data_IF_612582382355
#
_entry.id   IF_612582382355
#
_cell.length_a   1.000
_cell.length_b   1.000
_cell.length_c   1.000
_cell.angle_alpha   90.00
_cell.angle_beta   90.00
_cell.angle_gamma   90.00
#
_symmetry.space_group_name_H-M   'P 1'
#
loop_
_entity.id
_entity.type
_entity.pdbx_description
1 polymer ?
#
# COMPACT_ATOMS: atom_id res chain seq x y z
N UNK A 1 -16.18 -12.55 6.60
CA UNK A 1 -14.86 -12.06 5.93
C UNK A 1 -13.51 -12.78 6.36
N UNK A 2 -13.81 -13.84 5.61
CA UNK A 2 -13.23 -15.24 6.75
C UNK A 2 -11.65 -15.56 5.61
N UNK A 3 -11.70 -15.20 4.49
CA UNK A 3 -10.99 -15.53 3.55
C UNK A 3 -9.01 -15.51 3.89
N UNK A 4 -9.46 -14.47 4.22
CA UNK A 4 -7.87 -13.43 4.56
C UNK A 4 -6.89 -13.80 6.09
N UNK A 5 -8.27 -13.86 6.98
CA UNK A 5 -7.60 -14.17 8.07
C UNK A 5 -6.88 -15.51 8.92
N UNK A 6 -7.09 -16.49 7.57
CA UNK A 6 -6.53 -17.55 7.57
C UNK A 6 -4.94 -17.70 6.82
N UNK A 7 -5.04 -16.42 6.06
CA UNK A 7 -3.38 -16.53 5.58
C UNK A 7 -2.64 -15.84 5.92
N UNK A 8 -0.98 -16.63 5.96
CA UNK A 8 0.13 -15.91 6.62
C UNK A 8 0.20 -14.42 5.61
N UNK A 9 1.81 -13.97 5.79
CA UNK A 9 1.66 -11.75 5.05
C UNK A 9 1.89 -12.73 3.98
N UNK A 10 2.62 -13.88 3.87
CA UNK A 10 3.93 -14.78 2.70
C UNK A 10 2.46 -14.25 1.40
N UNK A 11 1.53 -15.75 1.73
CA UNK A 11 0.32 -16.17 1.09
C UNK A 11 -0.44 -15.24 0.21
N UNK A 12 -1.02 -13.82 1.68
CA UNK A 12 -1.54 -12.85 1.27
C UNK A 12 -1.25 -11.94 -0.27
N UNK A 13 0.12 -11.99 0.65
CA UNK A 13 1.03 -11.22 -0.92
C UNK A 13 1.12 -11.81 -2.02
N UNK A 14 1.48 -13.38 -2.01
CA UNK A 14 0.99 -14.13 -2.73
C UNK A 14 0.19 -14.39 -3.88
N UNK A 15 -1.48 -14.21 -3.14
CA UNK A 15 -2.59 -13.93 -4.09
C UNK A 15 -2.77 -12.50 -4.54
N UNK A 16 -2.08 -11.56 -4.19
CA UNK A 16 -2.34 -10.48 -4.55
C UNK A 16 -1.86 -9.90 -5.71
N UNK A 17 -0.81 -11.04 -5.67
CA UNK A 17 0.27 -10.85 -6.89
C UNK A 17 0.10 -11.85 -8.09
N UNK A 18 -0.60 -12.95 -7.72
CA UNK A 18 -0.92 -13.75 -8.88
C UNK A 18 -2.47 -13.81 -9.05
N UNK A 19 -2.74 -12.42 -10.25
CA UNK A 19 -3.73 -12.31 -10.90
C UNK A 19 -4.68 -11.16 -10.38
N UNK A 20 -4.58 -10.04 -11.03
CA UNK A 20 -5.25 -8.93 -10.42
C UNK A 20 -6.59 -9.29 -10.64
N UNK A 21 -7.31 -8.28 -9.72
CA UNK A 21 -9.15 -8.35 -9.21
C UNK A 21 -9.52 -7.78 -10.90
N UNK A 22 -10.78 -8.38 -11.29
CA UNK A 22 -11.11 -7.70 -12.33
C UNK A 22 -11.66 -6.24 -12.17
N UNK A 23 -11.78 -5.88 -13.45
CA UNK A 23 -12.19 -4.39 -13.61
C UNK A 23 -13.36 -3.61 -12.62
N UNK A 24 -14.37 -4.64 -12.69
CA UNK A 24 -15.72 -4.16 -11.99
C UNK A 24 -14.78 -4.57 -10.01
N UNK A 25 -14.33 -6.02 -10.06
CA UNK A 25 -13.51 -5.62 -8.25
C UNK A 25 -12.80 -4.72 -7.94
N UNK A 26 -11.74 -4.36 -9.06
CA UNK A 26 -11.03 -3.17 -8.77
C UNK A 26 -11.71 -1.42 -8.65
N UNK A 27 -13.12 -1.65 -8.95
CA UNK A 27 -13.75 0.06 -9.00
C UNK A 27 -14.07 -0.09 -7.83
N UNK A 28 -15.06 -1.59 -7.19
CA UNK A 28 -15.39 -1.77 -6.28
C UNK A 28 -14.42 -1.66 -4.86
N UNK A 29 -13.59 -2.28 -4.96
CA UNK A 29 -12.32 -2.09 -3.75
C UNK A 29 -11.47 -0.57 -3.57
N UNK A 30 -11.76 -0.22 -5.04
CA UNK A 30 -11.17 1.49 -4.96
C UNK A 30 -12.27 2.25 -4.06
N UNK A 31 -13.64 2.08 -4.41
CA UNK A 31 -14.91 2.98 -3.86
C UNK A 31 -14.91 2.82 -2.31
N UNK A 32 -14.69 1.52 -1.83
CA UNK A 32 -14.36 0.86 -0.53
C UNK A 32 -13.03 1.79 0.47
N UNK A 33 -12.00 1.75 -0.53
CA UNK A 33 -10.99 2.07 0.18
C UNK A 33 -11.23 3.83 0.25
N UNK A 34 -11.48 4.73 -0.65
CA UNK A 34 -11.60 5.87 -0.49
C UNK A 34 -13.02 6.13 0.15
N UNK A 35 -13.66 5.82 0.20
CA UNK A 35 -15.23 5.72 1.19
C UNK A 35 -14.63 5.45 3.06
N UNK A 36 -13.27 4.69 3.04
CA UNK A 36 -13.10 3.96 4.32
C UNK A 36 -11.84 5.18 4.43
N UNK A 37 -11.22 5.59 3.60
CA UNK A 37 -10.24 6.49 3.68
C UNK A 37 -10.89 8.15 4.64
N UNK A 38 -11.91 8.64 3.40
CA UNK A 38 -12.65 9.56 3.93
C UNK A 38 -13.45 9.32 5.15
N UNK A 39 -13.60 8.56 5.53
CA UNK A 39 -14.47 8.14 6.89
C UNK A 39 -13.33 8.18 8.54
N UNK A 40 -12.24 7.53 7.87
CA UNK A 40 -10.93 7.66 8.54
C UNK A 40 -10.14 9.31 8.84
N UNK A 41 -10.62 10.08 7.74
CA UNK A 41 -9.99 11.71 7.74
C UNK A 41 -10.95 12.35 8.51
N UNK A 42 -12.26 11.88 9.53
CA UNK A 42 -13.54 12.07 10.27
C UNK A 42 -12.45 12.47 11.80
N UNK A 43 -11.84 10.61 12.02
CA UNK A 43 -11.31 10.12 13.38
C UNK A 43 -9.58 11.23 13.25
N UNK A 44 -9.00 11.71 12.48
CA UNK A 44 -7.64 12.42 12.36
C UNK A 44 -7.60 13.37 13.36
N UNK A 45 -8.57 13.99 13.72
CA UNK A 45 -8.74 15.24 14.86
C UNK A 45 -8.47 14.57 15.96
N UNK A 46 -8.38 13.47 16.05
CA UNK A 46 -7.75 13.10 17.70
C UNK A 46 -6.44 12.56 17.80
N UNK A 47 -5.84 12.57 16.79
CA UNK A 47 -4.28 12.31 16.34
C UNK A 47 -3.26 13.73 16.50
N UNK A 48 -4.15 14.46 16.25
CA UNK A 48 -3.25 16.16 16.80
C UNK A 48 -3.47 16.38 18.45
N UNK A 49 -4.02 15.84 18.85
CA UNK A 49 -3.96 16.19 20.86
C UNK A 49 -2.94 15.00 21.40
N UNK A 50 -2.53 14.03 20.61
CA UNK A 50 -1.74 12.99 20.98
C UNK A 50 -0.30 13.30 20.35
N UNK A 51 0.18 14.06 19.65
CA UNK A 51 1.12 14.59 18.93
C UNK A 51 1.61 15.97 20.03
N UNK A 52 0.57 16.88 20.62
CA UNK A 52 0.77 17.62 21.51
C UNK A 52 1.66 17.17 22.69
N UNK A 53 1.25 15.75 22.86
CA UNK A 53 1.43 15.37 24.46
C UNK A 53 3.02 14.84 24.48
N UNK A 54 3.32 14.61 23.23
CA UNK A 54 4.73 14.66 22.49
C UNK A 54 6.01 15.65 22.40
N UNK A 55 4.90 16.64 22.13
CA UNK A 55 6.30 17.72 21.69
C UNK A 55 6.48 18.37 23.55
N UNK A 56 5.33 18.35 24.29
CA UNK A 56 5.77 18.42 25.48
C UNK A 56 7.19 17.63 26.31
N UNK A 57 7.10 16.79 25.83
CA UNK A 57 8.47 15.86 26.38
C UNK A 57 9.99 15.88 25.70
N UNK A 58 9.63 16.91 24.18
CA UNK A 58 10.50 17.22 24.09
C UNK A 58 11.97 18.31 23.95
N UNK A 59 11.33 18.81 25.06
CA UNK A 59 11.81 20.47 25.12
C UNK A 59 13.13 20.52 26.27
N UNK A 60 13.50 19.45 26.24
CA UNK A 60 14.40 19.42 27.61
C UNK A 60 16.33 18.77 26.98
N UNK A 61 16.96 18.77 25.67
CA UNK A 61 17.64 18.83 25.24
C UNK A 61 18.25 19.33 24.09
N UNK A 62 18.37 20.39 23.99
CA UNK A 62 19.70 20.90 22.92
C UNK A 62 20.30 20.28 22.40
N UNK A 63 20.60 20.60 20.90
CA UNK A 63 21.13 22.04 20.33
C UNK A 63 21.44 21.87 19.37
N UNK A 64 21.41 22.45 18.40
CA UNK A 64 22.18 23.10 16.70
C UNK A 64 22.52 21.73 15.72
N UNK A 65 21.90 21.43 15.21
CA UNK A 65 22.36 21.55 13.13
C UNK A 65 21.05 21.14 12.49
N UNK A 66 20.08 21.49 12.05
CA UNK A 66 19.36 21.29 11.13
C UNK A 66 18.94 22.42 9.79
N UNK A 67 19.37 22.37 8.83
CA UNK A 67 19.14 23.69 7.85
C UNK A 67 19.31 23.20 6.24
N UNK A 68 19.58 21.47 6.26
CA UNK A 68 19.67 21.19 4.82
C UNK A 68 19.26 20.18 4.39
N UNK A 69 18.19 19.58 4.69
CA UNK A 69 17.66 18.76 4.55
C UNK A 69 16.09 18.77 3.71
N UNK A 70 15.10 19.66 3.70
CA UNK A 70 14.29 19.48 2.70
C UNK A 70 14.30 19.28 1.11
N UNK A 71 15.73 19.92 0.40
CA UNK A 71 15.89 20.02 -1.30
C UNK A 71 16.71 18.67 -1.42
N UNK A 72 16.07 17.70 -0.66
CA UNK A 72 16.77 16.45 -1.34
C UNK A 72 15.73 15.55 -1.57
N UNK A 73 14.60 15.78 -1.45
CA UNK A 73 13.26 14.89 -1.16
C UNK A 73 13.04 14.60 -2.77
N UNK A 74 12.88 15.57 -3.23
CA UNK A 74 12.47 15.61 -4.70
C UNK A 74 13.22 14.96 -5.89
N UNK A 75 14.35 14.76 -5.73
CA UNK A 75 15.15 14.12 -6.47
C UNK A 75 15.42 12.86 -6.06
N UNK A 76 15.08 12.31 -5.03
CA UNK A 76 15.05 11.10 -4.31
C UNK A 76 13.67 10.40 -4.88
N UNK A 77 12.40 10.53 -4.95
CA UNK A 77 11.65 10.34 -5.12
C UNK A 77 11.90 10.24 -7.09
N UNK A 78 11.79 11.15 -7.63
CA UNK A 78 12.60 11.06 -9.10
C UNK A 78 13.46 9.62 -9.36
N UNK A 79 14.32 9.54 -8.96
CA UNK A 79 15.24 8.50 -8.60
C UNK A 79 14.27 6.85 -8.72
N UNK A 80 13.87 6.81 -7.70
CA UNK A 80 12.30 5.66 -7.01
C UNK A 80 11.63 5.47 -8.25
N UNK A 81 10.78 6.74 -8.86
CA UNK A 81 9.91 6.56 -9.92
C UNK A 81 10.90 6.02 -11.08
N UNK A 82 11.95 5.98 -11.74
CA UNK A 82 12.86 5.60 -12.64
C UNK A 82 13.20 4.21 -12.30
N UNK A 83 12.78 4.03 -10.99
CA UNK A 83 12.95 2.20 -10.99
C UNK A 83 12.22 1.35 -11.00
N UNK A 84 10.82 2.26 -11.46
CA UNK A 84 9.72 1.29 -11.81
C UNK A 84 9.62 0.81 -12.93
N UNK A 85 9.18 -0.48 -13.11
CA UNK A 85 9.39 -1.10 -14.74
C UNK A 85 8.10 -1.59 -15.12
N UNK A 86 7.91 -1.73 -16.41
CA UNK A 86 6.24 -1.98 -16.29
C UNK A 86 6.31 -2.54 -17.68
N UNK A 87 5.77 -4.23 -17.88
CA UNK A 87 5.57 -5.32 -18.80
C UNK A 87 4.47 -5.22 -18.83
N UNK A 88 4.13 -5.24 -20.45
CA UNK A 88 2.48 -5.46 -20.60
C UNK A 88 2.70 -6.09 -22.33
N UNK A 89 3.26 -6.82 -22.42
CA UNK A 89 3.10 -7.56 -23.93
C UNK A 89 2.94 -8.95 -22.91
N UNK A 90 1.81 -9.05 -23.00
CA UNK A 90 1.26 -10.32 -22.30
C UNK A 90 0.43 -10.66 -23.41
N UNK A 91 0.84 -12.33 -23.79
CA UNK A 91 -0.06 -12.54 -24.91
C UNK A 91 -0.35 -14.51 -24.37
N UNK A 92 -1.58 -14.53 -23.94
CA UNK A 92 -2.11 -15.96 -24.26
C UNK A 92 -3.22 -15.94 -25.44
N UNK A 93 -3.20 -16.59 -26.34
CA UNK A 93 -4.70 -16.80 -27.36
C UNK A 93 -4.96 -18.18 -27.02
N UNK A 94 -6.63 -17.80 -26.49
CA UNK A 94 -7.36 -19.36 -26.79
C UNK A 94 -8.50 -18.61 -27.94
N UNK A 95 -9.35 -20.07 -27.83
CA UNK A 95 -10.33 -20.10 -29.19
C UNK A 95 -11.72 -20.34 -28.14
N UNK A 96 -12.39 -19.60 -27.72
CA UNK A 96 -13.69 -18.78 -27.35
C UNK A 96 -14.51 -18.80 -28.39
N UNK A 97 -15.87 -19.21 -28.66
CA UNK A 97 -16.81 -19.45 -29.61
C UNK A 97 -16.58 -19.16 -30.90
N UNK A 98 -15.40 -19.89 -31.43
CA UNK A 98 -14.58 -19.68 -32.95
C UNK A 98 -13.66 -18.67 -33.11
N UNK A 99 -13.45 -17.73 -31.80
CA UNK A 99 -12.69 -16.56 -32.45
C UNK A 99 -11.42 -16.83 -31.35
N UNK A 100 -10.00 -16.35 -31.70
CA UNK A 100 -8.75 -16.46 -31.46
C UNK A 100 -9.02 -14.83 -30.18
N UNK A 101 -8.61 -14.99 -29.08
CA UNK A 101 -8.96 -13.99 -28.11
C UNK A 101 -7.41 -13.86 -27.16
N UNK A 102 -6.78 -12.92 -27.19
CA UNK A 102 -6.07 -12.69 -26.36
C UNK A 102 -6.42 -12.48 -25.00
N UNK A 103 -6.67 -13.40 -23.93
CA UNK A 103 -6.89 -13.38 -22.56
C UNK A 103 -6.14 -12.61 -21.63
N UNK A 104 -4.69 -12.24 -21.65
CA UNK A 104 -4.13 -10.82 -21.35
C UNK A 104 -4.28 -9.90 -21.62
N UNK A 105 -5.02 -9.39 -22.37
CA UNK A 105 -4.79 -8.41 -23.23
C UNK A 105 -5.36 -6.80 -21.98
N UNK A 106 -4.74 -6.29 -22.03
CA UNK A 106 -4.69 -5.28 -20.78
C UNK A 106 -4.13 -5.64 -19.09
N UNK A 107 -3.68 -6.55 -19.22
CA UNK A 107 -2.29 -7.15 -18.11
C UNK A 107 -1.27 -6.68 -18.27
N UNK A 108 -0.81 -5.48 -17.28
CA UNK A 108 0.59 -5.15 -16.98
C UNK A 108 0.84 -5.73 -15.47
N UNK A 109 1.99 -6.01 -15.85
CA UNK A 109 2.81 -5.75 -14.54
C UNK A 109 4.22 -4.81 -14.48
N UNK A 110 3.50 -4.41 -12.94
CA UNK A 110 4.78 -3.20 -12.15
C UNK A 110 5.49 -3.84 -11.48
N UNK A 111 6.84 -3.24 -11.65
CA UNK A 111 7.88 -3.98 -10.71
C UNK A 111 9.08 -2.66 -9.93
N UNK A 112 9.20 -2.81 -8.77
CA UNK A 112 10.06 -1.90 -8.22
C UNK A 112 9.31 -0.75 -7.43
N UNK A 113 7.99 -1.14 -7.42
CA UNK A 113 7.16 0.79 -7.21
C UNK A 113 7.63 0.55 -5.37
N UNK A 114 7.62 -0.16 -4.61
CA UNK A 114 7.91 -0.04 -3.27
C UNK A 114 9.85 -0.52 -3.01
N UNK A 115 10.77 0.52 -2.50
CA UNK A 115 11.80 0.02 -2.08
C UNK A 115 11.92 -1.13 -0.99
N UNK A 116 12.88 -1.68 -0.51
CA UNK A 116 13.23 -2.76 0.64
C UNK A 116 12.65 -2.08 1.90
N UNK A 117 13.24 -0.31 1.95
CA UNK A 117 12.20 -0.23 3.55
C UNK A 117 10.66 0.08 3.68
N UNK A 118 10.18 0.76 2.69
CA UNK A 118 8.78 0.74 2.18
C UNK A 118 8.21 -0.57 2.37
N UNK A 119 8.40 -2.02 1.71
CA UNK A 119 8.26 -2.98 1.52
C UNK A 119 8.08 -3.08 2.88
N UNK A 120 8.98 -3.37 4.09
CA UNK A 120 9.47 -3.38 5.52
C UNK A 120 8.20 -3.15 6.46
N UNK A 121 8.40 -1.54 6.06
CA UNK A 121 7.16 -0.14 6.84
C UNK A 121 5.47 -0.98 6.42
N UNK A 122 5.21 -1.56 5.22
CA UNK A 122 3.85 -2.34 5.03
C UNK A 122 4.07 -3.40 5.68
N UNK A 123 4.75 -4.17 5.45
CA UNK A 123 4.97 -5.33 6.00
C UNK A 123 4.81 -5.18 7.97
N UNK A 124 5.42 -4.69 8.58
CA UNK A 124 5.15 -4.04 10.24
C UNK A 124 3.66 -3.21 10.36
N UNK A 125 3.26 -2.49 9.16
CA UNK A 125 1.99 -1.84 9.40
C UNK A 125 0.76 -3.29 9.61
N UNK A 126 0.80 -4.06 8.42
CA UNK A 126 0.46 -5.31 8.31
C UNK A 126 -0.16 -6.12 9.56
N UNK A 127 1.17 -6.39 10.32
CA UNK A 127 1.36 -6.84 11.59
C UNK A 127 1.00 -6.34 13.00
N UNK A 128 1.15 -5.30 13.16
CA UNK A 128 0.20 -4.19 13.78
C UNK A 128 -1.13 -4.25 13.98
N UNK A 129 -1.56 -4.39 12.34
CA UNK A 129 -3.25 -4.29 12.39
C UNK A 129 -4.01 -5.96 12.31
N UNK A 130 -2.98 -6.38 12.73
CA UNK A 130 -3.45 -8.20 12.76
C UNK A 130 -3.47 -8.26 14.48
N UNK A 131 -2.86 -7.99 14.93
CA UNK A 131 -2.14 -7.71 16.42
C UNK A 131 -3.59 -7.39 17.10
N UNK A 132 -3.65 -5.70 16.71
CA UNK A 132 -4.90 -4.90 16.63
C UNK A 132 -6.17 -5.87 16.57
N UNK A 133 -6.27 -6.64 15.80
CA UNK A 133 -7.58 -7.44 15.36
C UNK A 133 -7.93 -8.43 16.14
N UNK A 134 -6.73 -8.69 16.57
CA UNK A 134 -6.42 -10.21 17.16
C UNK A 134 -7.49 -10.14 19.32
N UNK A 135 -6.61 -8.49 19.13
CA UNK A 135 -6.49 -8.26 20.94
C UNK A 135 -8.28 -7.50 20.83
N UNK A 136 -9.27 -7.27 19.76
CA UNK A 136 -10.00 -6.63 19.61
C UNK A 136 -10.59 -5.34 19.92
N UNK A 137 -9.31 -4.80 19.33
CA UNK A 137 -8.56 -3.53 19.26
C UNK A 137 -8.56 -2.40 18.14
N UNK A 138 -8.68 -3.62 16.92
CA UNK A 138 -8.91 -2.89 16.12
C UNK A 138 -10.84 -2.06 15.65
N UNK A 139 -10.75 -0.62 15.95
CA UNK A 139 -12.28 -0.37 15.07
C UNK A 139 -12.31 0.55 13.96
#
# INVERSE_FOLDING_TARGET
MELLSSLKKEEILEVLSHGGLCHCCQTLVHDRIIGTLHKRKRGENLYQDLEDIRRKSRRHNFDSSHKELSDLEEPKELIRYSEVHCKKDFTYIERINGRAINLLQGLELHTGVFNVMEQNEIVDYIYRLQRLGQEGRLR
#
